data_IF_146700909007
#
_entry.id   IF_146700909007
#
_cell.length_a   1.000
_cell.length_b   1.000
_cell.length_c   1.000
_cell.angle_alpha   90.00
_cell.angle_beta   90.00
_cell.angle_gamma   90.00
#
_symmetry.space_group_name_H-M   'P 1'
#
loop_
_entity.id
_entity.type
_entity.pdbx_description
1 polymer ?
#
# COMPACT_ATOMS: atom_id res chain seq x y z
N UNK A 1 -27.96 -32.89 5.57
CA UNK A 1 -27.04 -32.43 4.80
C UNK A 1 -27.10 -30.81 5.45
N UNK A 2 -25.56 -30.50 5.96
CA UNK A 2 -25.34 -29.05 6.44
C UNK A 2 -25.35 -28.46 5.49
N UNK A 3 -26.29 -27.22 5.62
CA UNK A 3 -26.33 -25.70 4.55
C UNK A 3 -25.01 -24.90 4.54
N UNK A 4 -24.21 -25.05 4.04
CA UNK A 4 -23.40 -24.22 3.56
C UNK A 4 -23.39 -22.58 3.75
N UNK A 5 -22.81 -22.29 4.41
CA UNK A 5 -22.13 -21.03 4.68
C UNK A 5 -22.04 -20.07 3.87
N UNK A 6 -23.00 -18.69 4.13
CA UNK A 6 -23.18 -17.56 2.83
C UNK A 6 -22.67 -16.44 3.89
N UNK A 7 -21.76 -15.93 3.30
CA UNK A 7 -21.34 -14.55 3.93
C UNK A 7 -22.17 -13.43 3.35
N UNK A 8 -23.13 -12.62 4.17
CA UNK A 8 -24.19 -11.51 3.88
C UNK A 8 -23.00 -10.61 2.60
N UNK A 9 -21.71 -10.23 3.19
CA UNK A 9 -21.34 -8.94 2.83
C UNK A 9 -20.33 -9.59 1.61
N UNK A 10 -20.14 -10.54 0.99
CA UNK A 10 -19.18 -11.17 0.04
C UNK A 10 -18.75 -10.29 -0.60
N UNK A 11 -20.01 -9.65 -1.39
CA UNK A 11 -19.52 -8.49 -2.19
C UNK A 11 -18.98 -7.49 -1.98
N UNK A 12 -18.89 -7.30 -0.45
CA UNK A 12 -18.40 -5.82 -0.19
C UNK A 12 -17.06 -6.22 0.01
N UNK A 13 -16.78 -7.27 0.32
CA UNK A 13 -15.54 -8.12 0.91
C UNK A 13 -14.43 -7.66 -0.50
N UNK A 14 -15.13 -8.97 -1.31
CA UNK A 14 -14.28 -8.58 -3.20
C UNK A 14 -14.10 -6.99 -3.35
N UNK A 15 -14.98 -5.90 -3.31
CA UNK A 15 -15.14 -4.86 -3.46
C UNK A 15 -14.05 -4.01 -2.62
N UNK A 16 -13.72 -4.32 -1.23
CA UNK A 16 -12.59 -3.80 -0.60
C UNK A 16 -11.40 -4.59 -0.89
N UNK A 17 -11.18 -5.50 -1.26
CA UNK A 17 -9.85 -6.06 -2.06
C UNK A 17 -9.43 -5.87 -2.81
N UNK A 18 -10.45 -5.09 -4.20
CA UNK A 18 -10.03 -4.56 -5.26
C UNK A 18 -9.59 -3.26 -4.63
N UNK A 19 -10.40 -2.19 -3.93
CA UNK A 19 -9.38 -1.26 -3.20
C UNK A 19 -8.06 -0.96 -2.53
N UNK A 20 -8.45 -1.93 -2.06
CA UNK A 20 -6.82 -2.48 -1.59
C UNK A 20 -5.28 -2.65 -2.66
N UNK A 21 -6.14 -3.35 -3.36
CA UNK A 21 -5.04 -4.26 -4.77
C UNK A 21 -4.82 -2.51 -5.44
N UNK A 22 -5.74 -1.56 -5.78
CA UNK A 22 -5.79 -0.35 -6.34
C UNK A 22 -4.85 0.47 -5.69
N UNK A 23 -4.97 0.59 -4.38
CA UNK A 23 -4.37 1.53 -3.46
C UNK A 23 -2.38 0.96 -3.23
N UNK A 24 -2.19 0.05 -2.87
CA UNK A 24 -1.07 -0.99 -3.51
C UNK A 24 -0.28 -0.49 -4.71
N UNK A 25 -0.86 -0.21 -6.04
CA UNK A 25 -0.66 -0.15 -6.93
C UNK A 25 -0.19 1.64 -6.98
N UNK A 26 -1.48 2.16 -6.66
CA UNK A 26 -0.75 3.59 -6.28
C UNK A 26 0.21 3.81 -5.77
N UNK A 27 0.50 3.33 -4.47
CA UNK A 27 1.62 3.41 -3.51
C UNK A 27 2.95 3.24 -4.21
N UNK A 28 2.88 1.96 -5.19
CA UNK A 28 4.14 1.33 -5.73
C UNK A 28 4.67 2.21 -6.86
N UNK A 29 3.34 2.86 -7.72
CA UNK A 29 4.04 4.58 -8.40
C UNK A 29 4.41 5.96 -8.05
N UNK A 30 3.75 5.68 -7.01
CA UNK A 30 4.34 7.18 -6.52
C UNK A 30 5.67 7.00 -5.53
N UNK A 31 5.89 5.46 -4.88
CA UNK A 31 7.15 5.15 -4.73
C UNK A 31 8.32 5.43 -6.10
N UNK A 32 8.06 4.48 -7.21
CA UNK A 32 8.83 4.92 -7.92
C UNK A 32 9.04 6.30 -8.59
N UNK A 33 8.06 7.00 -8.57
CA UNK A 33 7.98 8.42 -8.84
C UNK A 33 8.74 9.42 -7.97
N UNK A 34 9.00 9.19 -6.62
CA UNK A 34 9.62 9.71 -5.92
C UNK A 34 11.51 9.09 -5.66
N UNK A 35 11.32 7.94 -5.85
CA UNK A 35 12.62 7.24 -6.10
C UNK A 35 13.42 8.07 -7.52
N UNK A 36 12.87 7.85 -8.63
CA UNK A 36 13.23 9.14 -9.90
C UNK A 36 13.63 10.24 -9.77
N UNK A 37 12.44 10.94 -9.02
CA UNK A 37 13.08 12.17 -8.93
C UNK A 37 13.73 12.19 -7.80
N UNK A 38 14.26 12.05 -6.67
CA UNK A 38 15.70 11.45 -5.94
C UNK A 38 16.82 11.49 -6.41
N UNK A 39 16.92 10.25 -7.26
CA UNK A 39 18.04 10.37 -8.00
C UNK A 39 18.58 11.19 -9.07
N UNK A 40 17.48 11.93 -9.87
CA UNK A 40 17.71 13.21 -10.71
C UNK A 40 18.35 14.12 -9.87
N UNK A 41 17.96 13.86 -8.62
CA UNK A 41 18.31 15.38 -7.53
C UNK A 41 19.71 15.30 -7.21
N UNK A 42 20.26 13.94 -6.54
CA UNK A 42 21.62 13.63 -6.54
C UNK A 42 22.13 13.79 -7.86
N UNK A 43 21.32 13.25 -9.09
CA UNK A 43 22.33 13.68 -10.29
C UNK A 43 23.21 15.44 -10.75
N UNK A 44 22.10 16.05 -10.17
CA UNK A 44 22.18 16.97 -9.95
C UNK A 44 23.14 18.13 -9.40
N UNK A 45 23.08 17.34 -8.40
CA UNK A 45 23.95 17.99 -7.13
C UNK A 45 25.11 17.15 -7.17
N UNK A 46 25.26 15.78 -7.99
CA UNK A 46 27.13 15.58 -8.42
C UNK A 46 27.71 16.47 -8.92
N UNK A 47 26.53 16.98 -10.14
CA UNK A 47 26.90 17.79 -11.41
C UNK A 47 27.13 18.87 -10.77
N UNK A 48 26.56 20.05 -9.99
CA UNK A 48 26.68 20.55 -9.17
C UNK A 48 28.65 20.73 -8.62
N UNK A 49 28.81 19.35 -7.93
CA UNK A 49 30.08 19.18 -7.16
C UNK A 49 31.35 19.37 -8.34
N UNK A 50 30.81 18.43 -9.41
CA UNK A 50 31.85 18.24 -10.24
C UNK A 50 32.28 19.43 -10.83
N UNK A 51 31.16 20.21 -11.42
CA UNK A 51 31.27 21.62 -11.84
C UNK A 51 32.12 22.43 -10.49
N UNK A 52 31.81 22.76 -9.56
CA UNK A 52 33.00 23.16 -8.74
C UNK A 52 34.17 22.78 -8.24
N UNK A 53 34.39 21.33 -8.24
CA UNK A 53 35.70 20.83 -8.31
C UNK A 53 36.92 21.52 -9.53
N UNK A 54 35.87 21.68 -10.77
CA UNK A 54 36.90 21.40 -12.02
C UNK A 54 37.30 23.47 -12.28
N UNK A 55 36.29 23.88 -11.41
CA UNK A 55 37.05 25.20 -11.61
C UNK A 55 38.11 25.85 -10.40
N UNK A 56 38.43 25.08 -9.39
CA UNK A 56 39.12 24.61 -8.65
C UNK A 56 40.69 24.51 -9.48
N UNK A 57 40.68 23.53 -10.21
CA UNK A 57 41.14 23.18 -10.41
C UNK A 57 41.86 23.52 -12.20
N UNK A 58 41.41 24.70 -12.81
CA UNK A 58 41.72 25.06 -13.70
C UNK A 58 42.51 26.63 -13.13
N UNK A 59 43.52 26.58 -13.69
CA UNK A 59 44.39 28.47 -13.21
C UNK A 59 44.63 28.97 -14.48
N UNK A 60 44.15 28.69 -15.22
CA UNK A 60 44.14 29.57 -16.58
C UNK A 60 42.54 30.13 -16.96
N UNK A 61 42.01 30.20 -16.26
CA UNK A 61 40.27 30.83 -16.60
C UNK A 61 40.43 32.34 -17.32
N UNK A 62 40.04 32.26 -18.34
CA UNK A 62 39.81 33.62 -19.02
C UNK A 62 38.29 34.27 -18.81
N UNK A 63 38.26 35.39 -18.33
CA UNK A 63 36.97 36.12 -17.59
C UNK A 63 35.66 35.78 -18.56
N UNK A 64 36.09 35.63 -20.09
CA UNK A 64 34.60 35.16 -20.66
C UNK A 64 33.87 33.59 -20.19
N UNK A 65 35.11 32.96 -19.95
CA UNK A 65 34.80 31.44 -19.76
C UNK A 65 34.23 31.48 -17.81
N UNK A 66 34.67 32.35 -16.96
CA UNK A 66 34.10 32.59 -16.07
C UNK A 66 32.19 32.99 -15.96
N UNK A 67 32.30 33.92 -16.59
CA UNK A 67 30.87 34.10 -17.33
C UNK A 67 30.35 33.23 -17.45
N UNK A 68 30.50 32.53 -18.49
CA UNK A 68 29.81 31.38 -18.90
C UNK A 68 29.96 30.06 -17.37
N UNK A 69 30.84 29.84 -16.74
CA UNK A 69 30.77 29.63 -15.35
C UNK A 69 29.52 29.76 -14.59
N UNK A 70 29.78 31.29 -14.09
CA UNK A 70 28.52 31.62 -13.29
C UNK A 70 27.12 31.33 -13.70
N UNK A 71 26.65 31.84 -15.22
CA UNK A 71 26.05 31.60 -15.55
C UNK A 71 25.33 30.21 -15.37
N UNK A 72 26.01 29.21 -16.08
CA UNK A 72 26.00 27.62 -16.06
C UNK A 72 25.55 27.24 -14.24
N UNK A 73 25.91 27.73 -13.69
CA UNK A 73 26.35 27.29 -12.59
C UNK A 73 24.39 27.85 -11.69
N UNK A 74 24.41 29.00 -11.96
CA UNK A 74 23.48 29.59 -11.94
C UNK A 74 21.91 28.95 -12.07
N UNK A 75 22.19 28.28 -13.27
CA UNK A 75 21.22 27.54 -13.93
C UNK A 75 20.65 26.07 -13.15
N UNK A 76 22.01 25.64 -13.21
CA UNK A 76 21.73 24.44 -12.35
C UNK A 76 21.30 24.43 -11.21
N UNK A 77 21.75 25.68 -10.17
CA UNK A 77 20.86 25.72 -9.00
C UNK A 77 19.64 25.79 -9.22
N UNK A 78 19.19 26.96 -10.19
CA UNK A 78 17.44 26.91 -10.68
C UNK A 78 16.82 25.54 -10.92
N UNK A 79 17.66 24.58 -11.73
CA UNK A 79 17.11 23.27 -12.13
C UNK A 79 17.09 22.39 -10.40
N UNK A 80 18.15 22.55 -9.78
CA UNK A 80 17.87 21.61 -8.80
C UNK A 80 16.90 22.28 -7.73
N UNK A 81 17.00 23.46 -7.70
CA UNK A 81 15.88 24.31 -6.90
C UNK A 81 14.18 24.02 -7.38
N UNK A 82 13.99 23.73 -8.23
CA UNK A 82 12.55 22.88 -8.90
C UNK A 82 12.34 21.45 -8.58
N UNK A 83 13.75 20.94 -9.00
CA UNK A 83 13.89 19.27 -8.51
C UNK A 83 13.56 19.08 -7.32
N UNK A 84 13.62 19.80 -6.69
CA UNK A 84 14.00 19.37 -4.93
C UNK A 84 12.49 19.71 -4.66
N UNK A 85 11.77 21.07 -4.91
CA UNK A 85 10.55 21.33 -4.80
C UNK A 85 9.06 20.13 -5.47
N UNK A 86 9.45 19.72 -6.73
CA UNK A 86 9.32 18.57 -7.23
C UNK A 86 9.40 17.21 -6.10
N UNK A 87 10.46 17.16 -5.39
CA UNK A 87 10.64 15.81 -4.67
C UNK A 87 9.40 15.48 -3.39
N UNK A 88 9.92 17.12 -2.75
CA UNK A 88 9.20 17.57 -1.87
C UNK A 88 7.06 17.14 -1.87
N UNK A 89 6.66 17.50 -3.27
CA UNK A 89 5.64 17.48 -3.47
C UNK A 89 5.53 15.75 -3.59
N UNK A 90 6.10 15.01 -4.26
CA UNK A 90 6.08 13.42 -4.41
C UNK A 90 6.56 12.96 -2.95
N UNK A 91 7.05 13.47 -1.89
CA UNK A 91 6.67 12.95 -0.77
C UNK A 91 5.97 12.64 0.15
N UNK A 92 5.14 14.11 -0.52
CA UNK A 92 3.84 13.97 0.26
C UNK A 92 3.10 13.19 0.16
N UNK A 93 3.06 13.09 -1.15
CA UNK A 93 2.01 12.46 -2.20
C UNK A 93 2.64 10.70 -1.74
N UNK A 94 3.58 10.24 -1.95
CA UNK A 94 4.06 9.24 -1.58
C UNK A 94 3.40 8.58 -0.33
N UNK A 95 3.60 9.74 1.06
CA UNK A 95 2.75 9.36 2.46
C UNK A 95 1.61 9.31 2.54
N UNK A 96 0.64 10.55 1.69
CA UNK A 96 -0.81 9.99 1.45
C UNK A 96 -1.06 9.04 1.11
N UNK A 97 -0.69 7.93 -0.21
CA UNK A 97 -0.47 7.06 -0.49
C UNK A 97 -0.40 5.65 0.53
N UNK A 98 0.64 5.92 1.13
CA UNK A 98 1.25 4.84 2.07
C UNK A 98 -0.02 4.52 3.42
N UNK A 99 -0.71 5.99 3.30
CA UNK A 99 -1.62 5.92 4.81
C UNK A 99 -3.04 5.21 4.08
N UNK A 100 -3.38 5.67 2.77
CA UNK A 100 -4.24 5.04 2.01
C UNK A 100 -4.40 3.40 2.22
N UNK A 101 -3.64 3.01 1.37
CA UNK A 101 -2.87 1.34 1.52
C UNK A 101 -3.23 1.05 2.89
N UNK A 102 -2.70 1.39 3.81
CA UNK A 102 -3.07 1.38 5.25
C UNK A 102 -4.44 1.03 5.90
N UNK A 103 -5.28 1.84 5.22
CA UNK A 103 -6.35 1.97 5.77
C UNK A 103 -7.60 1.06 5.03
N UNK A 104 -6.68 0.73 3.89
CA UNK A 104 -7.68 -0.16 2.78
C UNK A 104 -7.15 -1.72 3.49
N UNK A 105 -6.36 -1.85 3.98
CA UNK A 105 -5.64 -3.13 4.20
C UNK A 105 -6.49 -3.36 5.64
N UNK A 106 -6.54 -2.45 6.08
CA UNK A 106 -7.96 -2.90 7.43
C UNK A 106 -8.82 -2.70 7.62
N UNK A 107 -9.07 -2.16 6.59
CA UNK A 107 -10.89 -1.66 6.00
C UNK A 107 -11.08 -3.30 5.69
N UNK A 108 -10.23 -4.25 4.41
CA UNK A 108 -10.65 -5.81 4.35
C UNK A 108 -10.44 -6.47 5.58
N UNK A 109 -9.08 -6.54 5.95
CA UNK A 109 -8.95 -7.22 7.13
C UNK A 109 -10.32 -7.21 8.51
N UNK A 110 -10.77 -6.56 8.62
CA UNK A 110 -11.64 -6.32 9.40
C UNK A 110 -13.64 -6.80 9.08
N UNK A 111 -13.86 -6.84 7.46
CA UNK A 111 -14.41 -7.81 7.27
C UNK A 111 -13.58 -9.41 6.96
N UNK A 112 -12.41 -9.85 6.54
CA UNK A 112 -12.34 -11.01 6.57
C UNK A 112 -12.91 -11.65 8.23
N UNK A 113 -12.19 -10.85 9.21
CA UNK A 113 -12.40 -11.70 10.76
C UNK A 113 -13.54 -11.57 10.57
N UNK A 114 -14.51 -10.81 10.16
CA UNK A 114 -16.11 -10.66 10.42
C UNK A 114 -16.75 -12.08 9.78
N UNK A 115 -16.41 -12.62 8.73
CA UNK A 115 -16.47 -13.72 7.80
C UNK A 115 -16.17 -14.47 8.49
N UNK A 116 -14.73 -14.95 9.20
CA UNK A 116 -13.94 -16.19 9.85
C UNK A 116 -14.85 -16.59 11.02
N UNK A 117 -15.51 -15.21 11.53
CA UNK A 117 -16.48 -15.15 13.33
C UNK A 117 -17.82 -15.70 12.51
N UNK A 118 -18.28 -15.38 11.59
CA UNK A 118 -19.18 -15.59 10.89
C UNK A 118 -19.50 -17.69 11.01
N UNK A 119 -18.35 -17.20 10.17
CA UNK A 119 -18.19 -19.02 9.44
C UNK A 119 -18.01 -19.96 10.84
N UNK A 120 -17.42 -19.53 11.62
CA UNK A 120 -17.26 -20.56 12.89
C UNK A 120 -18.31 -20.61 13.93
N UNK A 121 -19.39 -19.57 13.92
CA UNK A 121 -20.40 -19.37 14.81
C UNK A 121 -21.57 -20.50 13.57
N UNK A 122 -21.46 -20.28 12.93
CA UNK A 122 -22.59 -21.25 11.56
C UNK A 122 -21.61 -22.44 11.74
N UNK A 123 -20.68 -22.64 11.60
CA UNK A 123 -20.36 -24.51 12.11
C UNK A 123 -20.97 -24.80 13.43
N UNK A 124 -20.38 -24.16 14.61
CA UNK A 124 -21.09 -24.30 15.50
C UNK A 124 -22.68 -24.88 15.77
N UNK A 125 -23.21 -23.74 15.67
CA UNK A 125 -24.80 -23.95 15.63
C UNK A 125 -24.85 -25.50 14.77
N UNK A 126 -24.55 -25.24 13.10
CA UNK A 126 -25.28 -26.79 12.46
C UNK A 126 -24.43 -27.81 13.03
N UNK A 127 -23.47 -27.88 13.88
CA UNK A 127 -23.07 -29.00 14.71
C UNK A 127 -23.85 -29.48 16.28
N UNK A 128 -24.54 -28.42 16.98
CA UNK A 128 -25.48 -28.38 17.87
C UNK A 128 -26.85 -29.16 17.21
N UNK A 129 -27.33 -28.42 15.95
CA UNK A 129 -28.49 -29.22 15.48
C UNK A 129 -28.52 -30.48 15.12
N UNK A 130 -27.16 -30.78 14.45
CA UNK A 130 -26.91 -32.43 14.13
C UNK A 130 -26.93 -32.85 15.20
N UNK A 131 -26.49 -33.01 16.68
CA UNK A 131 -26.39 -33.54 17.48
C UNK A 131 -28.02 -33.80 18.75
N UNK A 132 -28.44 -32.39 18.68
CA UNK A 132 -29.70 -32.39 18.90
C UNK A 132 -30.76 -33.33 17.96
N UNK A 133 -30.48 -33.30 16.73
CA UNK A 133 -31.33 -34.52 16.01
C UNK A 133 -31.24 -35.91 16.06
N UNK A 134 -29.73 -36.06 16.36
CA UNK A 134 -29.58 -37.78 16.77
C UNK A 134 -29.67 -37.83 17.88
N UNK A 135 -29.79 -37.25 18.78
CA UNK A 135 -30.18 -37.70 20.50
C UNK A 135 -32.13 -37.47 20.39
N UNK A 136 -32.27 -36.40 19.67
CA UNK A 136 -33.84 -36.74 19.48
C UNK A 136 -34.00 -38.41 18.68
N UNK A 137 -33.91 -38.78 18.04
CA UNK A 137 -33.89 -40.00 17.22
C UNK A 137 -33.56 -41.18 17.83
N UNK A 138 -32.39 -40.77 18.60
CA UNK A 138 -31.69 -41.79 19.69
C UNK A 138 -33.36 -41.92 20.78
N UNK A 139 -33.82 -41.26 21.32
CA UNK A 139 -34.87 -40.90 22.34
C UNK A 139 -36.42 -41.99 21.65
N UNK A 140 -36.34 -41.57 20.65
CA UNK A 140 -37.45 -42.32 19.48
C UNK A 140 -37.36 -43.03 19.53
N UNK A 141 -36.21 -43.67 19.30
CA UNK A 141 -35.63 -45.64 18.88
C UNK A 141 -35.64 -46.48 20.44
N UNK A 142 -35.45 -45.55 21.52
CA UNK A 142 -35.39 -46.11 22.83
C UNK A 142 -36.51 -45.57 23.52
N UNK A 143 -37.55 -46.20 22.93
CA UNK A 143 -38.92 -46.15 23.78
C UNK A 143 -38.80 -48.06 24.43
N UNK A 144 -38.90 -47.59 25.67
CA UNK A 144 -39.35 -49.17 26.72
C UNK A 144 -40.74 -49.33 25.97
N UNK A 145 -40.64 -50.75 25.81
CA UNK A 145 -41.63 -51.64 26.07
C UNK A 145 -42.44 -51.44 27.64
N UNK A 146 -43.49 -50.64 27.70
CA UNK A 146 -43.93 -51.11 29.08
C UNK A 146 -44.46 -52.51 29.08
N UNK A 147 -44.27 -53.25 30.40
CA UNK A 147 -45.25 -54.17 30.60
C UNK A 147 -46.82 -54.27 30.47
#
# INVERSE_FOLDING_TARGET
MARPFRFSLERVLDYRIQLEEQAKLALAKAQHAYTRQSDFVQSLRALLDEHEAKLHSDENLTPQAMWLWRNYKERLLQDLAQAEALLLTLARELNTRRREAVERSKDKKLLEKLKENQAARHALDEQTREQNEYDEMATLRYQPRSF
#
